data_IF_555637876004
#
_entry.id   IF_555637876004
#
_cell.length_a   1.000
_cell.length_b   1.000
_cell.length_c   1.000
_cell.angle_alpha   90.00
_cell.angle_beta   90.00
_cell.angle_gamma   90.00
#
_symmetry.space_group_name_H-M   'P 1'
#
loop_
_entity.id
_entity.type
_entity.pdbx_description
1 polymer ?
#
# COMPACT_ATOMS: atom_id res chain seq x y z
N UNK A 1 5.08 7.00 -66.93
CA UNK A 1 3.19 6.95 -66.50
C UNK A 1 3.35 6.87 -65.46
N UNK A 2 2.36 7.36 -64.68
CA UNK A 2 1.86 8.42 -64.86
C UNK A 2 1.76 9.17 -63.85
N UNK A 3 1.01 10.97 -63.77
CA UNK A 3 0.20 11.86 -62.55
C UNK A 3 -0.66 11.36 -61.57
N UNK A 4 -0.89 11.57 -61.02
CA UNK A 4 -1.28 13.34 -60.22
C UNK A 4 -1.70 12.62 -59.02
N UNK A 5 -1.26 13.45 -57.71
CA UNK A 5 -2.62 14.93 -57.21
C UNK A 5 -1.71 15.28 -55.96
N UNK A 6 -2.02 16.59 -56.02
CA UNK A 6 -1.47 17.34 -55.35
C UNK A 6 -2.70 17.89 -54.28
N UNK A 7 -2.16 17.99 -53.12
CA UNK A 7 -2.86 19.45 -51.95
C UNK A 7 -2.31 19.89 -51.10
N UNK A 8 -1.66 21.23 -51.25
CA UNK A 8 -0.80 22.40 -50.25
C UNK A 8 -1.53 22.90 -49.50
N UNK A 9 -0.99 23.31 -48.30
CA UNK A 9 -1.18 24.48 -47.28
C UNK A 9 -0.49 24.15 -45.81
N UNK A 10 0.24 24.63 -45.37
CA UNK A 10 1.10 25.95 -45.37
C UNK A 10 1.31 26.61 -44.63
N UNK A 11 2.74 27.01 -44.01
CA UNK A 11 4.26 26.72 -44.48
C UNK A 11 4.39 27.78 -43.20
N UNK A 12 6.02 26.98 -43.09
CA UNK A 12 7.46 28.02 -42.81
C UNK A 12 8.33 27.41 -42.62
N UNK A 13 8.98 27.69 -43.48
CA UNK A 13 10.71 27.34 -43.85
C UNK A 13 11.42 27.46 -42.64
N UNK A 14 12.91 26.87 -42.27
CA UNK A 14 14.28 26.47 -42.85
C UNK A 14 15.03 26.37 -41.78
N UNK A 15 16.05 25.11 -42.41
CA UNK A 15 17.58 25.53 -41.49
C UNK A 15 17.64 24.16 -40.88
N UNK A 16 19.05 23.81 -40.97
CA UNK A 16 19.75 22.46 -40.20
C UNK A 16 20.18 21.23 -40.27
N UNK A 17 20.24 20.66 -40.90
CA UNK A 17 21.82 20.41 -41.29
C UNK A 17 22.18 19.31 -40.15
N UNK A 18 23.07 18.17 -40.21
CA UNK A 18 23.34 16.99 -40.73
C UNK A 18 23.90 16.16 -40.32
N UNK A 19 22.59 14.56 -40.59
CA UNK A 19 23.19 13.65 -41.06
C UNK A 19 24.24 12.29 -40.79
N UNK A 20 24.22 11.25 -40.35
CA UNK A 20 25.15 10.10 -40.38
C UNK A 20 24.02 9.19 -40.45
N UNK A 21 23.76 8.66 -41.02
CA UNK A 21 23.58 7.15 -41.40
C UNK A 21 25.13 6.13 -41.41
N UNK A 22 24.89 5.07 -41.66
CA UNK A 22 24.69 3.87 -42.50
C UNK A 22 24.15 3.00 -42.22
N UNK A 23 22.84 3.12 -43.35
CA UNK A 23 22.37 1.51 -43.27
C UNK A 23 23.25 0.24 -44.01
N UNK A 24 23.52 -0.72 -43.40
CA UNK A 24 23.86 -2.09 -44.23
C UNK A 24 23.09 -3.09 -43.64
N UNK A 25 22.53 -3.86 -44.10
CA UNK A 25 21.67 -4.34 -45.47
C UNK A 25 21.10 -4.99 -46.19
N UNK A 26 20.51 -5.00 -47.03
CA UNK A 26 19.50 -5.91 -47.86
C UNK A 26 19.14 -7.39 -47.63
N UNK A 27 18.45 -7.97 -47.89
CA UNK A 27 18.12 -8.90 -48.81
C UNK A 27 17.67 -9.92 -47.05
N UNK A 28 16.21 -10.72 -47.63
CA UNK A 28 15.96 -11.58 -48.95
C UNK A 28 13.98 -11.35 -48.95
N UNK A 29 13.56 -11.13 -50.24
CA UNK A 29 12.18 -11.32 -50.39
C UNK A 29 12.19 -12.94 -50.65
N UNK A 30 10.79 -13.19 -50.53
CA UNK A 30 9.60 -14.23 -51.09
C UNK A 30 8.78 -14.82 -50.23
N UNK A 31 7.17 -14.11 -50.58
CA UNK A 31 6.82 -14.41 -51.81
C UNK A 31 6.35 -16.50 -51.78
N UNK A 32 4.91 -16.56 -51.13
CA UNK A 32 4.25 -16.96 -52.05
C UNK A 32 2.88 -17.95 -51.40
N UNK A 33 1.57 -17.62 -51.71
CA UNK A 33 0.84 -18.24 -52.01
C UNK A 33 -0.34 -18.98 -50.83
N UNK A 34 -1.39 -18.85 -50.54
CA UNK A 34 -2.25 -19.05 -49.66
C UNK A 34 -2.75 -20.64 -49.34
N UNK A 35 -3.46 -21.14 -49.07
CA UNK A 35 -4.72 -22.13 -49.49
C UNK A 35 -5.26 -22.65 -48.20
N UNK A 36 -6.54 -22.76 -48.44
CA UNK A 36 -7.63 -23.44 -48.05
C UNK A 36 -8.54 -22.69 -46.78
N UNK A 37 -10.08 -22.79 -46.26
CA UNK A 37 -10.55 -23.23 -46.50
C UNK A 37 -10.89 -24.67 -45.54
N UNK A 38 -12.18 -25.21 -44.38
CA UNK A 38 -13.51 -24.85 -44.85
C UNK A 38 -13.36 -25.18 -43.26
N UNK A 39 -15.15 -24.90 -42.30
CA UNK A 39 -15.56 -24.91 -41.44
C UNK A 39 -16.11 -26.60 -41.04
N UNK A 40 -16.17 -27.12 -39.64
CA UNK A 40 -17.46 -27.97 -39.37
C UNK A 40 -18.18 -28.02 -37.75
N UNK A 41 -18.74 -28.18 -37.62
CA UNK A 41 -20.19 -27.95 -36.81
C UNK A 41 -20.69 -29.05 -36.66
N UNK A 42 -20.47 -29.97 -35.06
CA UNK A 42 -21.41 -30.97 -34.16
C UNK A 42 -21.81 -30.36 -32.87
N UNK A 43 -22.14 -29.12 -32.24
CA UNK A 43 -23.51 -30.31 -31.88
C UNK A 43 -23.34 -31.09 -30.64
N UNK A 44 -24.71 -30.39 -29.52
CA UNK A 44 -25.42 -31.11 -28.78
C UNK A 44 -25.24 -31.70 -27.91
N UNK A 45 -25.89 -31.61 -26.50
CA UNK A 45 -26.45 -32.62 -25.83
C UNK A 45 -25.78 -31.87 -24.22
N UNK A 46 -26.25 -31.04 -23.42
CA UNK A 46 -27.57 -31.65 -22.76
C UNK A 46 -27.29 -32.10 -21.34
N UNK A 47 -26.75 -31.74 -20.11
CA UNK A 47 -27.51 -31.86 -19.05
C UNK A 47 -27.71 -30.69 -17.87
N UNK A 48 -29.53 -30.49 -17.23
CA UNK A 48 -29.12 -29.36 -16.04
C UNK A 48 -29.09 -30.59 -14.86
N UNK A 49 -28.21 -30.02 -14.09
CA UNK A 49 -28.44 -30.85 -12.61
C UNK A 49 -27.17 -30.28 -11.57
N UNK A 50 -27.50 -29.27 -10.40
CA UNK A 50 -27.57 -29.24 -9.71
C UNK A 50 -26.57 -29.98 -8.46
N UNK A 51 -25.73 -29.04 -7.99
CA UNK A 51 -25.75 -29.17 -6.65
C UNK A 51 -24.33 -28.24 -5.74
N UNK A 52 -24.93 -27.70 -4.23
CA UNK A 52 -24.24 -27.03 -3.67
C UNK A 52 -23.31 -25.58 -4.27
N UNK A 53 -23.31 -24.91 -3.43
CA UNK A 53 -23.39 -24.06 -2.07
C UNK A 53 -22.09 -23.14 -2.31
N UNK A 54 -22.48 -22.12 -3.66
CA UNK A 54 -21.54 -20.93 -3.03
C UNK A 54 -22.00 -20.01 -2.27
N UNK A 55 -22.43 -19.88 -1.11
CA UNK A 55 -22.37 -19.45 0.07
C UNK A 55 -21.14 -18.95 0.73
N UNK A 56 -20.44 -17.45 1.21
CA UNK A 56 -19.87 -17.35 2.42
C UNK A 56 -18.09 -17.49 1.84
N UNK A 57 -18.11 -16.01 2.16
CA UNK A 57 -16.68 -15.51 2.66
C UNK A 57 -15.12 -16.34 2.44
N UNK A 58 -14.69 -15.82 1.56
CA UNK A 58 -12.94 -16.15 1.41
C UNK A 58 -12.96 -15.32 2.33
N UNK A 59 -13.34 -15.17 3.81
CA UNK A 59 -12.48 -14.60 4.55
C UNK A 59 -11.00 -14.72 5.05
N UNK A 60 -10.22 -13.51 4.04
CA UNK A 60 -9.05 -12.91 4.24
C UNK A 60 -8.95 -13.18 5.92
N UNK A 61 -8.89 -14.14 6.90
CA UNK A 61 -8.61 -14.09 8.14
C UNK A 61 -7.35 -13.88 8.63
N UNK A 62 -6.89 -12.49 8.52
CA UNK A 62 -6.07 -11.53 9.07
C UNK A 62 -6.48 -11.80 10.76
N UNK A 63 -5.47 -12.92 11.85
CA UNK A 63 -5.48 -12.30 12.96
C UNK A 63 -5.34 -10.92 14.26
N UNK A 64 -6.31 -10.42 14.19
CA UNK A 64 -5.96 -9.04 14.93
C UNK A 64 -6.16 -9.33 16.21
N UNK A 65 -4.66 -10.15 16.24
CA UNK A 65 -3.94 -9.71 17.73
C UNK A 65 -4.21 -8.97 18.21
N UNK A 66 -4.91 -8.12 18.72
CA UNK A 66 -5.08 -7.47 20.13
C UNK A 66 -4.89 -8.19 21.23
N UNK A 67 -3.45 -8.40 21.17
CA UNK A 67 -2.82 -8.66 22.87
C UNK A 67 -3.18 -7.70 23.87
N UNK A 68 -3.91 -7.66 24.97
CA UNK A 68 -3.77 -6.93 25.70
C UNK A 68 -2.62 -7.25 27.02
N UNK A 69 -1.33 -6.54 26.73
CA UNK A 69 -0.47 -6.28 27.52
C UNK A 69 -0.68 -5.85 28.67
N UNK A 70 -1.19 -7.13 29.87
CA UNK A 70 -0.96 -7.41 30.71
C UNK A 70 0.48 -6.63 31.81
N UNK A 71 0.03 -6.12 32.57
CA UNK A 71 1.18 -5.53 33.44
C UNK A 71 2.01 -6.23 34.24
N UNK A 72 2.49 -7.39 34.11
CA UNK A 72 3.16 -8.66 34.85
C UNK A 72 4.22 -9.51 34.51
N UNK A 73 5.33 -8.46 34.09
CA UNK A 73 6.65 -8.97 33.70
C UNK A 73 7.27 -8.18 34.48
N UNK A 74 7.87 -8.10 35.66
CA UNK A 74 8.95 -7.35 36.74
C UNK A 74 9.78 -8.34 36.00
N UNK A 75 11.06 -7.94 35.24
CA UNK A 75 12.42 -8.84 35.61
C UNK A 75 13.50 -8.77 34.41
N UNK A 76 14.50 -8.22 33.85
CA UNK A 76 15.44 -8.44 33.66
C UNK A 76 16.04 -8.54 32.22
N UNK A 77 14.66 -9.22 31.23
CA UNK A 77 15.05 -9.69 30.10
C UNK A 77 14.01 -8.83 28.89
N UNK A 78 13.91 -7.61 28.98
CA UNK A 78 13.39 -7.28 28.15
C UNK A 78 13.90 -6.05 27.60
N UNK A 79 14.79 -5.84 27.59
CA UNK A 79 15.72 -4.90 26.51
C UNK A 79 16.48 -5.11 25.10
N UNK A 80 16.17 -6.62 25.44
CA UNK A 80 17.10 -6.98 24.28
C UNK A 80 16.27 -7.25 23.39
N UNK A 81 14.66 -7.68 23.71
CA UNK A 81 13.57 -8.01 22.84
C UNK A 81 12.91 -6.92 22.20
N UNK A 82 12.73 -5.73 23.25
CA UNK A 82 12.31 -4.37 22.78
C UNK A 82 13.19 -3.71 22.03
N UNK A 83 14.78 -3.54 22.05
CA UNK A 83 15.38 -3.31 20.72
C UNK A 83 15.24 -4.42 19.31
N UNK A 84 14.96 -5.21 19.53
CA UNK A 84 14.78 -5.81 18.44
C UNK A 84 13.17 -6.15 17.33
N UNK A 85 12.35 -5.78 18.66
CA UNK A 85 11.06 -5.07 17.96
C UNK A 85 11.08 -3.43 17.20
N UNK A 86 11.70 -2.84 17.93
CA UNK A 86 11.84 -1.28 17.87
C UNK A 86 12.77 -1.81 16.75
N UNK A 87 13.82 -2.15 15.90
CA UNK A 87 14.33 -2.40 14.78
C UNK A 87 13.75 -2.66 13.51
N UNK A 88 13.03 -3.91 13.81
CA UNK A 88 12.15 -4.43 13.26
C UNK A 88 10.60 -3.88 12.85
N UNK A 89 10.37 -2.89 13.75
CA UNK A 89 8.88 -1.85 13.55
C UNK A 89 9.81 -0.59 12.62
N UNK A 90 11.23 -0.68 12.87
CA UNK A 90 11.35 0.94 12.05
C UNK A 90 11.80 0.54 10.92
N UNK A 91 12.44 -1.06 10.46
CA UNK A 91 12.88 -1.52 9.02
C UNK A 91 11.01 -1.34 8.22
N UNK A 92 10.02 -2.13 8.72
CA UNK A 92 8.81 -2.12 8.39
C UNK A 92 8.10 -0.43 8.10
N UNK A 93 8.63 0.23 8.56
CA UNK A 93 7.81 1.60 8.70
C UNK A 93 8.91 2.33 7.70
N UNK A 94 9.76 2.10 7.25
CA UNK A 94 11.30 2.40 6.01
C UNK A 94 10.01 1.95 4.97
N UNK A 95 9.79 0.77 4.90
CA UNK A 95 9.05 0.00 3.29
C UNK A 95 7.81 0.65 3.42
N UNK A 96 7.12 0.91 4.39
CA UNK A 96 5.67 0.96 4.57
C UNK A 96 5.76 2.68 3.69
N UNK A 97 6.61 3.15 4.37
CA UNK A 97 6.43 5.11 3.90
C UNK A 97 7.10 5.28 2.36
N UNK A 98 7.78 4.41 1.83
CA UNK A 98 8.12 3.67 0.15
C UNK A 98 7.65 3.24 -0.42
N UNK A 99 6.34 2.74 -0.43
CA UNK A 99 5.14 1.76 -1.18
C UNK A 99 4.79 2.95 -1.83
N UNK A 100 3.92 3.96 -1.16
CA UNK A 100 3.57 4.93 -2.66
C UNK A 100 4.37 5.36 -3.49
N UNK A 101 5.83 6.08 -3.31
CA UNK A 101 6.76 6.41 -4.25
C UNK A 101 6.82 4.86 -5.21
N UNK A 102 7.32 3.88 -4.79
CA UNK A 102 7.28 2.80 -5.74
C UNK A 102 5.78 2.09 -6.65
N UNK A 103 4.99 3.06 -5.94
CA UNK A 103 3.65 2.33 -6.82
C UNK A 103 3.22 3.55 -8.04
N UNK A 104 3.30 5.15 -7.39
CA UNK A 104 3.33 6.28 -8.57
C UNK A 104 4.52 5.43 -9.77
N UNK A 105 5.74 4.97 -8.98
CA UNK A 105 6.99 4.46 -10.39
C UNK A 105 5.43 3.80 -11.56
N UNK A 106 5.28 2.74 -10.57
CA UNK A 106 5.01 1.06 -11.09
C UNK A 106 3.68 1.94 -12.32
N UNK A 107 2.94 2.92 -11.72
CA UNK A 107 1.41 3.48 -12.68
C UNK A 107 2.13 4.07 -13.69
N UNK A 108 3.03 4.71 -13.59
CA UNK A 108 3.56 5.87 -14.71
C UNK A 108 4.50 4.79 -15.63
N UNK A 109 5.35 3.66 -15.75
CA UNK A 109 6.06 2.51 -16.10
C UNK A 109 4.66 1.87 -16.92
N UNK A 110 3.96 1.48 -16.48
CA UNK A 110 3.14 0.68 -16.85
C UNK A 110 2.00 1.45 -17.91
N UNK A 111 1.39 2.31 -17.63
CA UNK A 111 1.01 3.75 -18.50
C UNK A 111 1.77 4.30 -19.54
N UNK A 112 2.86 3.88 -19.75
CA UNK A 112 4.63 4.23 -20.84
C UNK A 112 4.17 2.70 -21.40
N UNK A 113 3.36 1.57 -21.02
CA UNK A 113 3.68 0.59 -22.10
C UNK A 113 4.77 -0.55 -21.74
N UNK A 114 5.29 -0.18 -20.53
CA UNK A 114 6.26 -1.56 -19.74
C UNK A 114 5.64 -2.44 -19.43
N UNK A 115 5.80 -3.65 -19.56
CA UNK A 115 5.21 -5.15 -19.12
C UNK A 115 5.43 -4.69 -17.47
N UNK A 116 4.43 -5.11 -16.59
CA UNK A 116 4.84 -5.26 -15.48
C UNK A 116 5.76 -5.98 -14.48
N UNK A 117 6.17 -6.84 -14.73
CA UNK A 117 8.09 -7.14 -14.10
C UNK A 117 8.95 -6.46 -14.49
N UNK A 118 9.30 -5.80 -16.08
CA UNK A 118 10.39 -4.79 -16.39
C UNK A 118 9.97 -3.49 -15.54
N UNK A 119 8.62 -3.07 -15.12
CA UNK A 119 8.57 -1.64 -14.86
C UNK A 119 9.03 -2.57 -13.20
N UNK A 120 8.89 -3.22 -12.84
CA UNK A 120 9.12 -3.41 -11.13
C UNK A 120 10.82 -3.89 -10.91
N UNK A 121 11.26 -4.47 -12.00
CA UNK A 121 12.86 -4.44 -12.37
C UNK A 121 13.36 -2.93 -12.40
N UNK A 122 13.03 -2.53 -13.38
CA UNK A 122 13.33 -0.78 -12.93
C UNK A 122 13.07 0.07 -11.49
N UNK A 123 11.38 0.27 -11.64
CA UNK A 123 11.58 0.34 -9.90
C UNK A 123 12.58 0.00 -8.70
N UNK A 124 12.67 -1.41 -9.04
CA UNK A 124 13.53 -1.63 -7.78
C UNK A 124 15.28 -1.24 -7.67
N UNK A 125 15.49 -0.57 -9.63
CA UNK A 125 16.75 -0.19 -9.23
C UNK A 125 16.90 1.33 -8.74
N UNK A 126 15.29 2.06 -9.80
CA UNK A 126 15.55 2.96 -9.52
C UNK A 126 15.25 3.49 -7.69
N UNK A 127 14.77 3.06 -6.66
CA UNK A 127 14.61 2.74 -5.34
C UNK A 127 15.63 2.57 -4.49
N UNK A 128 16.73 2.30 -5.32
CA UNK A 128 18.23 1.68 -4.25
C UNK A 128 18.72 2.83 -3.97
N UNK A 129 18.70 4.40 -4.35
CA UNK A 129 19.39 4.83 -3.22
C UNK A 129 18.55 6.13 -2.29
N UNK A 130 17.10 5.96 -3.05
CA UNK A 130 16.49 6.36 -1.98
C UNK A 130 15.34 5.56 -0.79
N UNK A 131 15.18 4.69 -1.21
CA UNK A 131 14.74 3.63 -0.17
C UNK A 131 15.59 1.91 -0.65
N UNK A 132 16.66 2.22 0.14
CA UNK A 132 17.38 0.36 -0.47
C UNK A 132 16.62 -0.59 0.43
N UNK A 133 15.21 -0.28 1.51
CA UNK A 133 15.38 -1.50 1.92
C UNK A 133 14.18 -2.51 1.51
N UNK A 134 12.87 -1.37 0.20
CA UNK A 134 12.28 -1.99 -0.50
C UNK A 134 12.59 -2.17 -1.43
N UNK A 135 13.93 -1.16 -2.02
CA UNK A 135 14.76 -1.90 -3.45
C UNK A 135 15.19 -3.58 -3.29
N UNK A 136 15.89 -3.80 -1.99
CA UNK A 136 16.37 -5.07 -2.43
C UNK A 136 14.98 -5.96 -2.24
N UNK A 137 13.92 -5.90 -1.13
CA UNK A 137 12.88 -6.50 -1.40
C UNK A 137 12.69 -6.65 -2.85
N UNK A 138 12.15 -6.21 -3.91
CA UNK A 138 11.99 -5.93 -5.15
C UNK A 138 12.73 -6.84 -6.12
N UNK A 139 13.90 -6.27 -5.64
CA UNK A 139 15.14 -6.93 -6.53
C UNK A 139 14.83 -8.62 -6.12
N UNK A 140 14.90 -8.35 -5.18
CA UNK A 140 15.09 -10.57 -4.50
C UNK A 140 13.22 -11.06 -5.08
N UNK A 141 12.26 -10.66 -5.06
CA UNK A 141 11.10 -10.63 -5.23
C UNK A 141 11.30 -10.79 -7.44
N UNK A 142 12.20 -9.98 -7.81
CA UNK A 142 12.20 -10.35 -9.45
C UNK A 142 13.00 -11.20 -9.44
N UNK A 143 14.28 -11.33 -8.84
CA UNK A 143 15.47 -12.59 -8.81
C UNK A 143 14.27 -13.94 -8.37
N UNK A 144 13.58 -13.87 -7.55
CA UNK A 144 12.58 -15.30 -7.72
C UNK A 144 11.69 -15.86 -8.97
N UNK A 145 10.95 -14.60 -9.04
CA UNK A 145 10.37 -14.85 -11.08
C UNK A 145 11.55 -15.52 -11.71
N UNK A 146 12.78 -14.79 -11.77
CA UNK A 146 13.52 -14.81 -12.74
C UNK A 146 14.30 -16.62 -12.56
N UNK A 147 14.27 -17.00 -11.37
CA UNK A 147 14.32 -18.41 -10.67
C UNK A 147 13.29 -19.37 -11.26
N UNK A 148 12.01 -18.89 -11.49
CA UNK A 148 11.25 -19.81 -12.13
C UNK A 148 10.10 -19.94 -11.60
N UNK A 149 9.76 -19.18 -10.50
CA UNK A 149 8.59 -19.14 -9.08
C UNK A 149 7.83 -18.70 -10.20
N UNK A 150 6.47 -18.65 -9.40
CA UNK A 150 5.23 -18.19 -10.37
C UNK A 150 5.06 -16.91 -10.01
N UNK A 151 4.90 -15.99 -10.70
CA UNK A 151 4.24 -14.85 -10.34
C UNK A 151 3.89 -14.17 -8.88
N UNK A 152 2.25 -14.96 -8.91
CA UNK A 152 1.95 -15.23 -7.57
C UNK A 152 2.24 -15.44 -6.28
N UNK A 153 3.03 -16.21 -6.60
CA UNK A 153 3.86 -17.00 -5.42
C UNK A 153 5.25 -15.96 -4.87
N UNK A 154 6.03 -15.33 -5.89
CA UNK A 154 7.09 -14.21 -5.45
C UNK A 154 6.32 -13.15 -4.58
N UNK A 155 4.90 -12.61 -5.35
CA UNK A 155 4.23 -11.61 -4.60
C UNK A 155 4.18 -11.86 -3.34
N UNK A 156 3.30 -13.10 -3.31
CA UNK A 156 2.86 -14.15 -1.49
C UNK A 156 4.26 -13.79 -0.53
N UNK A 157 5.47 -14.10 -1.21
CA UNK A 157 6.59 -14.14 -0.58
C UNK A 157 7.61 -12.84 -0.26
N UNK A 158 7.08 -11.94 -1.00
CA UNK A 158 7.58 -10.09 -0.61
C UNK A 158 6.54 -9.96 0.07
N UNK A 159 5.33 -10.31 0.32
CA UNK A 159 4.14 -10.36 1.47
C UNK A 159 4.74 -10.47 2.75
N UNK A 160 4.76 -11.88 2.64
CA UNK A 160 5.55 -12.79 4.23
C UNK A 160 6.36 -12.36 4.57
N UNK A 161 7.82 -11.64 3.58
CA UNK A 161 9.24 -11.50 4.40
C UNK A 161 9.26 -9.96 4.72
N UNK A 162 8.08 -9.12 4.47
CA UNK A 162 7.99 -7.79 4.79
C UNK A 162 7.16 -7.53 6.08
N UNK A 163 6.44 -8.51 5.76
CA UNK A 163 5.41 -8.54 6.99
C UNK A 163 4.38 -6.94 7.42
N UNK A 164 4.60 -6.01 6.04
CA UNK A 164 3.90 -5.08 6.48
C UNK A 164 2.22 -5.11 5.52
N UNK A 165 1.03 -4.43 5.99
CA UNK A 165 0.03 -4.43 5.75
C UNK A 165 -0.10 -3.95 4.18
N UNK A 166 0.44 -2.95 3.97
CA UNK A 166 -0.24 -2.50 3.08
C UNK A 166 0.68 -3.25 1.36
N UNK A 167 1.85 -3.59 1.57
CA UNK A 167 2.97 -4.60 0.80
C UNK A 167 1.79 -5.73 0.21
N UNK A 168 1.45 -6.40 1.50
CA UNK A 168 0.34 -7.26 1.34
C UNK A 168 -0.56 -7.07 0.61
N UNK A 169 -1.51 -5.91 0.78
CA UNK A 169 -2.33 -5.67 -0.29
C UNK A 169 -2.12 -5.44 -1.78
N UNK A 170 -1.19 -4.79 -1.94
CA UNK A 170 -0.58 -4.48 -3.36
C UNK A 170 -0.37 -5.86 -3.81
N UNK A 171 0.16 -7.04 -3.03
CA UNK A 171 0.40 -8.24 -3.69
C UNK A 171 -0.78 -8.89 -4.09
N UNK A 172 -1.53 -8.41 -3.42
CA UNK A 172 -3.04 -9.65 -3.82
C UNK A 172 -3.62 -8.91 -5.10
N UNK A 173 -3.51 -7.55 -4.91
CA UNK A 173 -4.28 -6.45 -6.21
C UNK A 173 -3.53 -6.77 -7.18
N UNK A 174 -2.04 -7.00 -7.25
CA UNK A 174 -1.06 -7.27 -8.28
C UNK A 174 -1.42 -8.79 -8.90
N UNK A 175 -1.62 -9.88 -8.04
CA UNK A 175 -2.13 -11.26 -8.43
C UNK A 175 -3.33 -10.98 -9.31
N UNK A 176 -4.27 -10.44 -8.46
CA UNK A 176 -5.20 -10.20 -9.17
C UNK A 176 -5.70 -9.80 -10.63
N UNK A 177 -5.10 -8.45 -11.13
CA UNK A 177 -4.63 -7.57 -11.89
C UNK A 177 -3.90 -8.29 -13.68
N UNK A 178 -2.98 -9.24 -12.81
CA UNK A 178 -2.02 -9.64 -13.69
C UNK A 178 -3.05 -10.06 -14.90
N UNK A 179 -4.19 -11.09 -14.89
CA UNK A 179 -5.18 -11.81 -15.68
C UNK A 179 -5.09 -10.41 -16.86
N UNK A 180 -5.66 -9.79 -16.58
CA UNK A 180 -6.29 -9.05 -16.85
C UNK A 180 -5.91 -7.86 -17.95
N UNK A 181 -4.65 -7.08 -17.55
CA UNK A 181 -3.80 -6.34 -18.77
C UNK A 181 -3.97 -5.13 -18.82
N UNK A 182 -5.19 -4.29 -19.15
CA UNK A 182 -5.53 -3.15 -19.65
C UNK A 182 -6.52 -2.49 -18.44
N UNK A 183 -6.53 -3.35 -17.08
CA UNK A 183 -7.09 -2.58 -15.72
C UNK A 183 -5.64 -2.60 -14.81
N UNK A 184 -5.01 -2.63 -15.29
CA UNK A 184 -3.54 -2.81 -14.17
C UNK A 184 -3.22 -1.29 -13.60
N UNK A 185 -3.13 -0.24 -14.33
CA UNK A 185 -2.73 0.82 -14.11
C UNK A 185 -4.48 1.90 -13.39
N UNK A 186 -5.22 1.40 -13.95
CA UNK A 186 -6.22 1.88 -13.32
C UNK A 186 -6.26 1.37 -11.75
N UNK A 187 -6.30 -0.08 -11.75
CA UNK A 187 -6.38 -0.64 -10.21
C UNK A 187 -5.14 -0.36 -9.17
N UNK A 188 -4.41 0.13 -10.16
CA UNK A 188 -2.66 0.58 -9.25
C UNK A 188 -2.83 2.22 -8.33
N UNK A 189 -3.93 3.01 -9.19
CA UNK A 189 -4.15 4.20 -8.86
C UNK A 189 -4.96 4.41 -8.33
N UNK A 190 -5.84 3.66 -8.31
CA UNK A 190 -6.77 3.56 -7.39
C UNK A 190 -6.14 3.34 -5.43
N UNK A 191 -5.44 2.03 -5.80
CA UNK A 191 -4.70 1.46 -4.47
C UNK A 191 -3.64 2.31 -3.79
N UNK A 192 -3.18 3.27 -5.15
CA UNK A 192 -2.09 4.55 -4.79
C UNK A 192 -2.89 5.77 -4.03
N UNK A 193 -4.04 6.20 -4.42
CA UNK A 193 -4.71 7.09 -4.05
C UNK A 193 -5.25 6.57 -2.54
N UNK A 194 -6.03 5.04 -2.04
CA UNK A 194 -6.56 4.68 -0.83
C UNK A 194 -4.62 4.92 0.46
N UNK A 195 -3.77 4.27 -0.64
CA UNK A 195 -2.18 4.40 0.68
C UNK A 195 -2.12 6.13 0.78
N UNK A 196 -2.15 6.67 -0.11
CA UNK A 196 -1.90 8.87 0.39
C UNK A 196 -3.02 8.83 1.44
N UNK A 197 -4.53 8.57 1.30
CA UNK A 197 -5.76 8.63 1.86
C UNK A 197 -5.77 7.84 3.75
N UNK A 198 -4.91 6.58 3.44
CA UNK A 198 -4.56 6.01 4.32
C UNK A 198 -3.34 6.82 5.36
N UNK A 199 -2.43 7.15 4.96
CA UNK A 199 -1.44 8.09 5.26
C UNK A 199 -2.21 9.57 5.93
N UNK A 200 -3.21 10.33 5.65
CA UNK A 200 -3.93 11.16 6.07
C UNK A 200 -4.95 10.54 7.37
N UNK A 201 -5.55 9.71 7.10
CA UNK A 201 -6.40 9.29 7.96
C UNK A 201 -5.06 8.79 9.79
N UNK A 202 -3.79 8.40 8.69
CA UNK A 202 -3.08 8.07 9.69
C UNK A 202 -2.93 9.00 11.07
N UNK A 203 -2.37 10.51 9.97
CA UNK A 203 -2.01 11.63 11.14
C UNK A 203 -3.27 12.47 11.74
N UNK A 204 -4.06 12.13 11.48
CA UNK A 204 -5.55 12.49 11.61
C UNK A 204 -6.08 11.87 12.81
N UNK A 205 -5.67 10.74 13.32
CA UNK A 205 -6.40 9.84 14.14
C UNK A 205 -5.05 9.89 15.10
N UNK A 206 -4.01 10.11 15.00
CA UNK A 206 -2.40 10.40 15.90
C UNK A 206 -2.81 11.40 16.53
N UNK A 207 -3.38 12.74 15.19
CA UNK A 207 -3.70 14.16 15.84
C UNK A 207 -4.68 14.56 16.91
N UNK A 208 -6.06 13.32 16.81
CA UNK A 208 -7.18 12.88 17.12
C UNK A 208 -6.52 12.35 18.67
N UNK A 209 -6.25 11.51 18.70
CA UNK A 209 -5.77 10.86 20.10
C UNK A 209 -4.43 11.95 20.97
N UNK A 210 -3.97 12.81 20.44
CA UNK A 210 -3.54 13.79 21.18
C UNK A 210 -4.13 15.14 21.54
N UNK A 211 -5.04 15.37 21.36
CA UNK A 211 -6.17 16.22 21.58
C UNK A 211 -6.96 15.40 22.87
N UNK A 212 -7.48 14.24 23.09
CA UNK A 212 -7.91 13.43 24.04
C UNK A 212 -6.87 13.77 25.40
N UNK A 213 -5.67 13.31 24.75
CA UNK A 213 -4.41 13.45 25.66
C UNK A 213 -4.34 15.10 26.69
N UNK A 214 -4.83 15.86 25.84
CA UNK A 214 -4.99 17.05 26.90
C UNK A 214 -6.08 17.53 27.68
N UNK A 215 -6.99 17.10 27.39
CA UNK A 215 -8.46 16.98 28.66
C UNK A 215 -7.56 16.20 29.87
N UNK A 216 -6.81 15.22 29.80
CA UNK A 216 -6.62 14.86 31.18
C UNK A 216 -5.87 15.74 31.74
N UNK A 217 -4.89 15.93 31.61
CA UNK A 217 -4.32 17.36 32.81
C UNK A 217 -4.99 18.27 33.12
N UNK A 218 -5.80 19.25 32.23
CA UNK A 218 -6.77 19.91 32.59
C UNK A 218 -7.85 19.41 33.55
N UNK A 219 -8.76 17.93 33.10
CA UNK A 219 -9.09 17.78 34.31
C UNK A 219 -8.54 17.09 35.73
N UNK A 220 -7.51 17.12 35.93
CA UNK A 220 -6.65 16.51 37.16
C UNK A 220 -6.26 18.40 37.93
N UNK A 221 -6.38 19.01 37.01
CA UNK A 221 -5.95 20.17 37.23
C UNK A 221 -6.79 21.47 37.72
N UNK A 222 -8.18 21.20 37.32
CA UNK A 222 -9.30 22.06 37.53
C UNK A 222 -10.44 21.30 38.71
N UNK A 223 -10.54 20.08 38.85
CA UNK A 223 -11.26 19.58 39.35
C UNK A 223 -10.85 19.85 40.98
N UNK A 224 -10.04 19.27 41.21
CA UNK A 224 -9.24 19.88 43.17
C UNK A 224 -9.76 21.24 43.20
N UNK A 225 -9.02 21.82 41.98
CA UNK A 225 -9.12 23.79 42.52
C UNK A 225 -10.48 24.06 43.00
N UNK A 226 -11.64 23.66 41.51
CA UNK A 226 -13.10 24.12 42.19
C UNK A 226 -13.44 23.74 43.86
N UNK A 227 -13.32 22.16 43.78
CA UNK A 227 -13.06 21.47 45.50
C UNK A 227 -12.53 22.26 46.51
N UNK A 228 -11.84 22.82 46.57
CA UNK A 228 -10.99 23.81 46.93
C UNK A 228 -11.84 25.32 47.07
N UNK A 229 -11.87 25.49 46.25
CA UNK A 229 -12.79 27.29 46.00
C UNK A 229 -14.67 27.23 46.72
N UNK A 230 -15.03 26.03 46.31
CA UNK A 230 -16.48 25.60 47.00
C UNK A 230 -16.37 24.96 48.00
N UNK A 231 -15.62 23.86 48.71
CA UNK A 231 -15.46 22.90 49.72
C UNK A 231 -14.99 23.98 50.88
N UNK A 232 -13.95 24.69 50.41
CA UNK A 232 -13.11 25.67 52.03
C UNK A 232 -14.34 26.21 52.79
N UNK A 233 -15.38 26.88 51.92
CA UNK A 233 -16.34 27.75 52.92
C UNK A 233 -17.03 26.97 53.76
N UNK A 234 -17.58 25.65 53.28
CA UNK A 234 -18.44 24.98 53.77
C UNK A 234 -17.71 24.16 54.59
N UNK A 235 -16.41 23.80 54.69
CA UNK A 235 -15.80 22.86 55.93
C UNK A 235 -15.56 23.90 57.00
N UNK A 236 -15.37 25.42 56.72
CA UNK A 236 -14.76 26.00 57.59
C UNK A 236 -16.49 26.19 58.44
N UNK A 237 -17.22 26.47 58.03
CA UNK A 237 -18.57 26.58 58.47
C UNK A 237 -19.48 25.45 58.91
N UNK A 238 -18.77 24.01 58.55
CA UNK A 238 -19.33 23.36 59.41
C UNK A 238 -18.77 23.07 60.71
N UNK A 239 -17.43 23.50 60.17
CA UNK A 239 -16.43 23.14 61.65
C UNK A 239 -16.91 24.08 62.98
N UNK A 240 -16.83 25.46 62.01
CA UNK A 240 -16.91 26.38 63.40
C UNK A 240 -18.46 26.52 64.29
N UNK A 241 -19.60 25.23 63.58
CA UNK A 241 -20.91 24.97 63.54
C UNK A 241 -21.07 23.98 64.59
N UNK A 242 -20.22 23.15 64.49
CA UNK A 242 -20.35 21.52 64.90
C UNK A 242 -19.19 20.91 65.66
N UNK A 243 -18.23 21.88 66.16
CA UNK A 243 -17.13 21.57 67.00
C UNK A 243 -17.75 22.49 68.81
N UNK A 244 -18.54 23.50 68.47
CA UNK A 244 -19.15 23.76 69.82
C UNK A 244 -20.16 23.09 70.07
N UNK A 245 -20.91 22.32 69.33
CA UNK A 245 -22.05 21.46 69.70
C UNK A 245 -21.51 20.14 70.19
N UNK A 246 -20.47 19.83 69.56
CA UNK A 246 -20.07 18.51 70.23
C UNK A 246 -19.37 18.51 71.40
N UNK A 247 -18.08 19.66 71.42
CA UNK A 247 -17.45 19.99 73.04
C UNK A 247 -18.23 20.61 73.93
N UNK A 248 -19.58 21.01 73.62
CA UNK A 248 -20.27 20.80 74.97
C UNK A 248 -21.45 20.09 75.40
N UNK A 249 -21.07 18.82 75.13
CA UNK A 249 -21.62 17.44 75.73
C UNK A 249 -21.17 17.01 76.94
N UNK A 250 -21.47 17.16 78.18
CA UNK A 250 -21.04 16.96 79.69
C UNK A 250 -22.18 18.20 80.32
#
# INVERSE_FOLDING_TARGET
MARLCQARGGGLQVSGLVDSTPCRGAVQTRAATGSSRHPAKRRSGALPGRTSGIGSHSAVDFPADGLPSNQHARGDGAVGFDWLKRAINHRQQRVRLALPDALDLTVVSVEAGLGLDQALLRIAEELRMAHPDLSEELELMTLEIGAGRTRPEALRNLARRTDVAEVGALAAILIQTHRFGTSIGQSLRIFSDNLRTKRRQRAEEMAAKIAVKMIIPMVIFVFPAILIVVGGPAIITITDKLMPFLAGGR
#
